data_IF_382111404388
#
_entry.id   IF_382111404388
#
_cell.length_a   1.000
_cell.length_b   1.000
_cell.length_c   1.000
_cell.angle_alpha   90.00
_cell.angle_beta   90.00
_cell.angle_gamma   90.00
#
_symmetry.space_group_name_H-M   'P 1'
#
loop_
_entity.id
_entity.type
_entity.pdbx_description
1 polymer ?
#
# COMPACT_ATOMS: atom_id res chain seq x y z
N UNK A 1 -17.16 -7.81 -67.86
CA UNK A 1 -15.61 -7.25 -67.23
C UNK A 1 -16.07 -8.09 -66.02
N UNK A 2 -15.41 -9.35 -65.43
CA UNK A 2 -15.79 -10.26 -64.08
C UNK A 2 -14.66 -10.04 -63.65
N UNK A 3 -14.12 -10.06 -62.43
CA UNK A 3 -12.80 -10.22 -61.97
C UNK A 3 -13.71 -10.48 -60.27
N UNK A 4 -13.98 -11.69 -59.57
CA UNK A 4 -13.71 -12.09 -58.45
C UNK A 4 -12.54 -11.96 -57.82
N UNK A 5 -12.37 -11.70 -56.52
CA UNK A 5 -11.52 -11.56 -55.66
C UNK A 5 -12.21 -12.17 -54.26
N UNK A 6 -12.18 -13.27 -53.55
CA UNK A 6 -11.62 -14.03 -52.62
C UNK A 6 -10.15 -13.87 -52.51
N UNK A 7 -10.29 -13.26 -51.11
CA UNK A 7 -9.00 -14.03 -49.90
C UNK A 7 -8.74 -13.15 -48.76
N UNK A 8 -9.11 -13.84 -47.88
CA UNK A 8 -8.53 -13.86 -46.35
C UNK A 8 -8.02 -12.82 -45.71
N UNK A 9 -8.87 -12.09 -44.82
CA UNK A 9 -8.15 -11.40 -43.66
C UNK A 9 -7.83 -12.04 -42.13
N UNK A 10 -6.67 -12.33 -41.93
CA UNK A 10 -5.94 -13.18 -41.37
C UNK A 10 -6.70 -12.79 -39.62
N UNK A 11 -7.02 -13.50 -39.07
CA UNK A 11 -7.80 -13.21 -37.23
C UNK A 11 -6.46 -13.33 -36.51
N UNK A 12 -5.98 -11.84 -35.94
CA UNK A 12 -5.16 -11.83 -34.93
C UNK A 12 -5.45 -12.16 -33.87
N UNK A 13 -5.47 -13.12 -32.87
CA UNK A 13 -5.68 -13.31 -31.86
C UNK A 13 -4.91 -12.72 -31.21
N UNK A 14 -5.70 -11.64 -30.05
CA UNK A 14 -4.78 -11.16 -29.11
C UNK A 14 -4.35 -11.87 -27.96
N UNK A 15 -3.31 -12.55 -27.64
CA UNK A 15 -3.14 -12.52 -26.56
C UNK A 15 -2.87 -11.44 -25.91
N UNK A 16 -3.82 -11.90 -24.28
CA UNK A 16 -3.49 -10.69 -23.62
C UNK A 16 -2.60 -11.02 -22.89
N UNK A 17 -1.46 -10.95 -22.82
CA UNK A 17 -0.33 -10.84 -21.81
C UNK A 17 -0.29 -9.98 -19.94
N UNK A 18 -1.66 -10.69 -19.66
CA UNK A 18 -2.08 -10.06 -18.43
C UNK A 18 -1.32 -10.39 -17.11
N UNK A 19 -0.36 -11.41 -17.04
CA UNK A 19 0.00 -12.07 -15.38
C UNK A 19 1.37 -11.48 -14.72
N UNK A 20 1.57 -10.67 -15.40
CA UNK A 20 3.00 -9.68 -14.43
C UNK A 20 2.96 -9.25 -13.49
N UNK A 21 1.84 -8.59 -13.15
CA UNK A 21 1.46 -7.87 -11.65
C UNK A 21 1.18 -8.52 -10.67
N UNK A 22 0.14 -9.48 -10.52
CA UNK A 22 -0.30 -10.04 -9.61
C UNK A 22 0.55 -10.93 -8.60
N UNK A 23 1.58 -11.27 -9.03
CA UNK A 23 2.66 -12.42 -7.89
C UNK A 23 3.57 -10.88 -6.97
N UNK A 24 3.59 -10.26 -7.35
CA UNK A 24 4.09 -8.95 -6.29
C UNK A 24 3.43 -8.71 -4.39
N UNK A 25 2.03 -8.96 -5.39
CA UNK A 25 1.38 -8.25 -4.07
C UNK A 25 0.23 -9.81 -3.46
N UNK A 26 0.36 -11.10 -4.33
CA UNK A 26 -0.31 -11.45 -3.64
C UNK A 26 -0.29 -11.81 -2.42
N UNK A 27 0.12 -11.96 -1.19
CA UNK A 27 0.29 -11.93 0.08
C UNK A 27 -0.61 -10.61 0.74
N UNK A 28 -0.06 -9.76 -0.07
CA UNK A 28 -0.96 -8.88 0.81
C UNK A 28 -2.61 -8.62 0.04
N UNK A 29 -2.80 -9.13 -0.65
CA UNK A 29 -4.42 -9.07 -1.26
C UNK A 29 -4.70 -10.46 -0.45
N UNK A 30 -4.06 -11.35 -0.26
CA UNK A 30 -4.85 -12.51 0.15
C UNK A 30 -4.42 -12.30 1.63
N UNK A 31 -4.24 -11.09 2.28
CA UNK A 31 -4.35 -10.61 3.80
C UNK A 31 -5.69 -9.26 3.77
N UNK A 32 -5.67 -8.60 2.40
CA UNK A 32 -6.86 -7.88 2.55
C UNK A 32 -8.35 -8.79 2.33
N UNK A 33 -8.16 -9.85 1.60
CA UNK A 33 -9.55 -10.69 1.08
C UNK A 33 -9.76 -10.89 2.41
N UNK A 34 -8.91 -11.73 3.22
CA UNK A 34 -8.93 -12.43 4.84
C UNK A 34 -9.94 -11.34 5.30
N UNK A 35 -9.37 -10.60 5.29
CA UNK A 35 -10.42 -9.05 6.21
C UNK A 35 -11.13 -8.96 5.89
N UNK A 36 -11.59 -8.64 4.35
CA UNK A 36 -12.83 -8.49 3.97
C UNK A 36 -13.73 -9.56 4.16
N UNK A 37 -13.54 -11.07 4.16
CA UNK A 37 -14.49 -11.81 4.18
C UNK A 37 -14.89 -12.02 5.21
N UNK A 38 -13.47 -12.32 6.76
CA UNK A 38 -13.79 -12.49 7.92
C UNK A 38 -14.86 -11.15 8.50
N UNK A 39 -14.98 -10.24 8.07
CA UNK A 39 -15.18 -8.63 8.90
C UNK A 39 -16.12 -8.10 8.27
N UNK A 40 -15.90 -8.29 7.11
CA UNK A 40 -16.93 -7.28 6.14
C UNK A 40 -17.29 -7.58 5.05
N UNK A 41 -18.42 -8.84 5.18
CA UNK A 41 -19.26 -9.48 4.65
C UNK A 41 -18.68 -9.93 2.77
N UNK A 42 -17.19 -10.06 2.97
CA UNK A 42 -16.76 -9.87 1.42
C UNK A 42 -16.90 -8.53 0.70
N UNK A 43 -16.20 -7.65 1.19
CA UNK A 43 -16.47 -6.43 0.25
C UNK A 43 -15.42 -6.59 -0.52
N UNK A 44 -15.95 -5.84 -1.68
CA UNK A 44 -14.63 -5.76 -2.36
C UNK A 44 -14.71 -4.51 -3.13
N UNK A 45 -13.99 -3.87 -3.73
CA UNK A 45 -13.83 -2.45 -4.51
C UNK A 45 -14.33 -2.88 -5.71
N UNK A 46 -15.54 -1.31 -6.01
CA UNK A 46 -16.04 -2.12 -7.40
C UNK A 46 -14.46 -0.92 -8.09
N UNK A 47 -13.58 -0.45 -7.87
CA UNK A 47 -12.43 -0.20 -8.39
C UNK A 47 -10.85 0.97 -7.51
N UNK A 48 -10.25 0.95 -7.48
CA UNK A 48 -8.83 1.04 -7.47
C UNK A 48 -9.54 2.83 -6.84
N UNK A 49 -10.01 3.46 -7.46
CA UNK A 49 -9.95 5.01 -7.16
C UNK A 49 -10.85 5.28 -5.92
N UNK A 50 -11.47 4.76 -5.22
CA UNK A 50 -12.21 5.19 -4.05
C UNK A 50 -11.10 5.78 -2.97
N UNK A 51 -11.57 6.46 -2.05
CA UNK A 51 -11.14 7.26 -0.61
C UNK A 51 -10.36 5.74 0.02
N UNK A 52 -10.61 4.89 0.63
CA UNK A 52 -10.75 3.88 1.26
C UNK A 52 -10.90 2.37 0.86
N UNK A 53 -9.79 1.28 1.52
CA UNK A 53 -10.13 0.26 0.79
C UNK A 53 -11.36 -0.35 1.14
N UNK A 54 -11.74 -0.54 2.55
CA UNK A 54 -13.05 -0.55 2.86
C UNK A 54 -14.21 0.56 3.54
N UNK A 55 -15.11 1.32 2.89
CA UNK A 55 -15.50 2.63 3.46
C UNK A 55 -16.47 2.15 4.69
N UNK A 56 -16.83 3.22 5.05
CA UNK A 56 -17.69 3.38 6.52
C UNK A 56 -19.29 2.42 6.24
N UNK A 57 -19.98 2.46 4.94
CA UNK A 57 -20.71 1.83 4.47
C UNK A 57 -20.89 0.19 4.92
N UNK A 58 -19.40 -0.27 4.42
CA UNK A 58 -19.36 -1.34 4.27
C UNK A 58 -18.91 -2.02 5.67
N UNK A 59 -18.31 -1.15 6.59
CA UNK A 59 -17.97 -1.54 8.13
C UNK A 59 -19.56 -1.44 9.10
N UNK A 60 -20.35 -1.76 8.85
CA UNK A 60 -21.81 -1.97 10.10
C UNK A 60 -21.06 -2.58 11.09
N UNK A 61 -20.50 -3.51 11.47
CA UNK A 61 -19.63 -4.26 13.13
C UNK A 61 -18.97 -3.93 13.16
N UNK A 62 -17.94 -2.59 12.88
CA UNK A 62 -17.33 -2.12 13.86
C UNK A 62 -17.54 -0.68 13.47
N UNK A 63 -18.52 -0.26 13.94
CA UNK A 63 -18.60 1.41 14.40
C UNK A 63 -18.99 2.10 13.36
N UNK A 64 -18.96 1.98 12.10
CA UNK A 64 -19.12 2.62 10.66
C UNK A 64 -18.21 3.56 10.23
N UNK A 65 -16.75 2.90 10.59
CA UNK A 65 -15.73 3.45 10.19
C UNK A 65 -14.80 3.37 9.13
N UNK A 66 -14.33 3.98 8.09
CA UNK A 66 -13.66 3.69 7.16
C UNK A 66 -12.49 2.40 7.37
N UNK A 67 -11.95 2.04 6.74
CA UNK A 67 -10.96 0.93 7.34
C UNK A 67 -9.74 0.52 5.90
N UNK A 68 -8.61 0.55 6.71
CA UNK A 68 -7.17 0.88 5.28
C UNK A 68 -6.40 -0.88 5.98
N UNK A 69 -6.87 -2.03 5.47
CA UNK A 69 -5.54 -2.59 5.36
C UNK A 69 -4.30 -2.69 4.74
N UNK A 70 -3.26 -2.90 5.60
CA UNK A 70 -2.26 -3.48 5.25
C UNK A 70 -1.13 -4.33 5.92
N UNK A 71 -0.58 -4.75 4.85
CA UNK A 71 0.31 -6.49 4.99
C UNK A 71 1.82 -5.73 4.88
N UNK A 72 2.55 -5.87 5.52
CA UNK A 72 4.11 -5.74 5.58
C UNK A 72 4.61 -6.58 6.14
N UNK A 73 6.34 -7.20 5.84
CA UNK A 73 7.24 -7.56 6.54
C UNK A 73 7.58 -7.25 8.00
N UNK A 74 7.46 -7.92 8.97
CA UNK A 74 8.01 -7.87 10.35
C UNK A 74 9.25 -6.57 10.52
N UNK A 75 8.94 -5.72 11.63
CA UNK A 75 9.55 -4.71 11.88
C UNK A 75 9.98 -3.57 10.55
N UNK A 76 9.37 -4.23 9.72
CA UNK A 76 9.60 -3.02 8.83
C UNK A 76 8.27 -1.71 8.55
N UNK A 77 8.63 -0.59 7.70
CA UNK A 77 7.75 0.72 7.75
C UNK A 77 6.47 -0.28 6.99
N UNK A 78 5.57 0.17 7.10
CA UNK A 78 4.02 0.42 6.78
C UNK A 78 3.92 1.39 5.93
N UNK A 79 4.32 0.91 4.31
CA UNK A 79 3.65 1.63 3.23
C UNK A 79 1.69 1.98 3.29
N UNK A 80 1.75 3.50 3.21
CA UNK A 80 0.42 4.31 2.93
C UNK A 80 -0.34 4.72 1.86
N UNK A 81 0.66 4.32 0.58
CA UNK A 81 -0.04 5.00 -0.25
C UNK A 81 0.44 6.36 -0.98
N UNK A 82 -0.57 7.44 -1.27
CA UNK A 82 -0.30 8.87 -2.19
C UNK A 82 -0.38 9.62 -0.39
N UNK A 83 1.34 10.53 -0.41
CA UNK A 83 1.24 11.03 0.73
C UNK A 83 0.22 12.41 0.63
N UNK A 84 -0.31 13.18 -0.36
CA UNK A 84 -1.08 13.88 -0.46
C UNK A 84 -2.36 13.65 -0.23
N UNK A 85 -2.77 12.41 -0.41
CA UNK A 85 -4.04 11.76 0.25
C UNK A 85 -4.01 11.40 1.63
N UNK A 86 -3.07 10.74 2.27
CA UNK A 86 -3.08 10.53 3.47
C UNK A 86 -2.80 11.48 4.07
N UNK A 87 -2.17 12.83 3.37
CA UNK A 87 -2.39 14.11 4.32
C UNK A 87 -3.61 14.83 4.56
N UNK A 88 -4.83 14.20 3.56
CA UNK A 88 -5.98 15.33 3.76
C UNK A 88 -7.25 14.05 4.49
N UNK A 89 -6.90 13.21 5.05
CA UNK A 89 -7.70 12.25 6.02
C UNK A 89 -7.71 13.03 7.37
N UNK A 90 -9.32 13.67 7.37
CA UNK A 90 -9.54 14.14 8.24
C UNK A 90 -10.42 13.45 9.04
N UNK A 91 -11.06 12.53 8.70
CA UNK A 91 -12.12 11.42 9.76
C UNK A 91 -11.46 10.14 10.85
N UNK A 92 -11.99 9.79 11.69
CA UNK A 92 -11.65 8.75 11.78
C UNK A 92 -11.53 7.72 11.13
N UNK A 93 -10.51 6.77 11.25
CA UNK A 93 -10.39 5.19 10.74
C UNK A 93 -9.87 4.62 11.36
N UNK A 94 -10.00 3.09 10.92
CA UNK A 94 -9.55 1.82 11.51
C UNK A 94 -8.06 1.52 10.26
N UNK A 95 -7.15 1.75 10.35
CA UNK A 95 -5.99 1.27 10.53
C UNK A 95 -5.66 -0.40 10.57
N UNK A 96 -6.02 -1.54 9.85
CA UNK A 96 -5.47 -3.09 9.73
C UNK A 96 -4.26 -3.43 9.61
N UNK A 97 -3.59 -3.49 10.53
CA UNK A 97 -2.12 -3.92 10.21
C UNK A 97 -1.80 -5.65 10.05
N UNK A 98 -1.22 -5.90 9.38
CA UNK A 98 -0.76 -7.42 9.44
C UNK A 98 0.60 -7.36 8.82
N UNK A 99 1.59 -7.95 10.35
CA UNK A 99 2.86 -8.15 9.37
C UNK A 99 3.53 -9.57 9.59
N UNK A 100 4.02 -9.95 8.47
CA UNK A 100 4.25 -11.26 8.62
C UNK A 100 6.18 -11.38 8.65
N UNK A 101 6.57 -12.54 8.56
CA UNK A 101 7.55 -12.96 8.88
C UNK A 101 8.02 -14.35 7.49
N UNK A 102 8.87 -14.62 7.08
CA UNK A 102 9.09 -15.25 5.80
C UNK A 102 9.75 -16.31 6.69
N UNK A 103 9.18 -17.92 7.01
CA UNK A 103 9.56 -18.58 7.81
C UNK A 103 10.26 -20.07 6.86
N UNK A 104 9.87 -20.11 5.71
CA UNK A 104 10.73 -21.08 4.98
C UNK A 104 10.62 -20.14 3.47
N UNK A 105 11.17 -20.47 2.11
CA UNK A 105 11.34 -19.75 0.99
C UNK A 105 9.84 -19.48 0.08
N UNK A 106 9.01 -20.30 0.34
CA UNK A 106 7.32 -20.20 -0.12
C UNK A 106 6.20 -19.87 0.89
N UNK A 107 6.75 -19.57 2.00
CA UNK A 107 5.67 -19.58 3.55
C UNK A 107 5.86 -18.59 4.04
N UNK A 108 4.86 -17.42 4.10
CA UNK A 108 4.80 -16.22 4.82
C UNK A 108 4.08 -16.44 6.07
N UNK A 109 4.24 -16.36 7.32
CA UNK A 109 3.53 -16.11 8.56
C UNK A 109 2.92 -14.93 9.21
N UNK A 110 1.49 -14.40 9.42
CA UNK A 110 1.57 -13.58 10.16
C UNK A 110 1.90 -14.05 11.50
N UNK A 111 2.59 -12.70 12.14
CA UNK A 111 3.52 -12.43 13.49
C UNK A 111 3.01 -11.79 14.21
N UNK A 112 2.32 -11.17 13.81
CA UNK A 112 0.92 -9.78 14.30
C UNK A 112 0.40 -9.38 13.63
N UNK A 113 -1.22 -8.94 14.54
CA UNK A 113 -2.25 -8.28 13.67
C UNK A 113 -2.74 -7.71 14.96
N UNK A 114 -3.32 -6.72 14.26
CA UNK A 114 -3.74 -5.16 15.23
C UNK A 114 -4.69 -4.38 14.21
N UNK A 115 -5.51 -3.36 14.75
CA UNK A 115 -6.35 -2.58 14.29
C UNK A 115 -6.77 -1.47 14.99
N UNK A 116 -5.51 -0.22 15.37
CA UNK A 116 -5.60 0.62 15.87
C UNK A 116 -7.35 1.89 15.15
N UNK A 117 -7.48 2.28 16.09
CA UNK A 117 -8.05 3.36 15.74
C UNK A 117 -7.54 4.39 15.81
N UNK A 118 -7.54 5.30 14.63
CA UNK A 118 -6.83 6.46 13.66
C UNK A 118 -7.92 7.58 14.54
N UNK A 119 -7.58 8.47 15.13
CA UNK A 119 -8.27 9.98 15.53
C UNK A 119 -7.33 10.97 14.67
N UNK A 120 -8.09 11.92 14.10
CA UNK A 120 -7.67 12.90 12.98
C UNK A 120 -6.77 13.67 13.80
N UNK A 121 -6.73 13.86 14.58
CA UNK A 121 -5.66 14.92 15.72
C UNK A 121 -4.26 13.81 15.35
N UNK A 122 -4.62 12.83 16.06
CA UNK A 122 -3.42 11.51 16.47
C UNK A 122 -2.72 11.48 14.67
N UNK A 123 -3.58 11.15 13.75
CA UNK A 123 -2.84 11.22 12.19
C UNK A 123 -2.08 12.67 11.81
N UNK A 124 -2.74 13.90 12.22
CA UNK A 124 -1.96 14.98 11.39
C UNK A 124 -1.08 15.16 12.15
N UNK A 125 -0.66 14.71 13.73
CA UNK A 125 0.82 15.09 14.60
C UNK A 125 1.40 14.19 13.69
N UNK A 126 1.30 13.21 13.73
CA UNK A 126 2.59 13.04 12.62
C UNK A 126 3.18 13.19 11.45
N UNK A 127 2.29 14.23 11.27
CA UNK A 127 3.13 15.60 9.82
C UNK A 127 3.97 16.68 10.33
N UNK A 128 4.21 16.30 11.64
CA UNK A 128 4.47 17.56 12.34
C UNK A 128 4.77 19.12 11.49
N UNK A 129 5.54 19.99 11.71
CA UNK A 129 5.37 20.77 10.90
C UNK A 129 5.18 20.99 9.39
N UNK A 130 5.05 19.75 8.69
CA UNK A 130 4.91 19.84 6.96
C UNK A 130 3.51 19.98 6.80
N UNK A 131 3.16 21.27 6.13
CA UNK A 131 2.22 21.87 4.97
C UNK A 131 1.74 20.87 4.14
N UNK A 132 0.22 21.28 3.40
CA UNK A 132 0.05 20.93 2.24
C UNK A 132 0.86 20.67 1.47
N UNK A 133 1.32 22.24 0.88
CA UNK A 133 1.97 23.29 0.16
C UNK A 133 3.10 22.63 0.09
N UNK A 134 4.19 22.18 1.12
CA UNK A 134 5.17 21.81 1.33
C UNK A 134 5.32 20.37 0.48
N UNK A 135 4.07 19.54 0.90
CA UNK A 135 4.12 17.98 -0.29
C UNK A 135 3.65 18.03 -1.48
N UNK A 136 2.86 19.17 -2.02
CA UNK A 136 2.91 19.56 -3.42
C UNK A 136 3.81 20.05 -3.93
N UNK A 137 4.74 20.93 -3.56
CA UNK A 137 5.68 21.53 -3.75
C UNK A 137 7.25 19.85 -4.13
N UNK A 138 7.34 19.05 -3.06
CA UNK A 138 8.04 17.66 -3.55
C UNK A 138 7.38 17.24 -4.71
N UNK A 139 5.88 16.51 -4.61
CA UNK A 139 5.30 16.03 -5.85
C UNK A 139 5.25 16.83 -7.04
N UNK A 140 5.47 18.01 -7.10
CA UNK A 140 5.84 18.85 -8.61
C UNK A 140 7.30 18.40 -8.92
N UNK A 141 8.35 18.41 -8.36
CA UNK A 141 9.57 17.70 -8.57
C UNK A 141 9.40 16.36 -9.18
N UNK A 142 8.85 15.71 -8.17
CA UNK A 142 8.39 14.00 -8.63
C UNK A 142 8.04 14.20 -9.91
N UNK A 143 7.31 14.95 -10.78
CA UNK A 143 6.28 14.42 -11.35
C UNK A 143 6.72 15.73 -13.15
N UNK A 144 7.61 16.29 -12.39
CA UNK A 144 7.89 17.02 -13.09
C UNK A 144 9.12 16.09 -14.33
N UNK A 145 8.59 16.27 -15.55
CA UNK A 145 9.09 15.21 -16.58
C UNK A 145 10.14 15.87 -17.45
N UNK A 146 10.24 17.11 -17.82
CA UNK A 146 11.32 17.78 -18.03
C UNK A 146 12.79 17.07 -17.51
N UNK A 147 12.56 16.70 -16.41
CA UNK A 147 13.32 16.06 -15.84
C UNK A 147 13.68 14.74 -16.16
N UNK A 148 15.20 14.26 -16.19
CA UNK A 148 15.76 12.66 -15.87
C UNK A 148 15.09 11.93 -15.06
N UNK A 149 14.69 10.43 -14.81
CA UNK A 149 14.77 9.75 -13.38
C UNK A 149 15.69 10.04 -12.78
N UNK A 150 16.91 10.42 -12.91
CA UNK A 150 17.91 10.28 -12.06
C UNK A 150 17.68 11.81 -11.53
N UNK A 151 17.89 13.04 -12.23
CA UNK A 151 17.63 14.33 -11.50
C UNK A 151 16.59 14.28 -10.99
N UNK A 152 15.42 13.99 -10.96
CA UNK A 152 13.80 13.86 -9.91
C UNK A 152 14.48 13.53 -9.00
N UNK A 153 15.22 12.14 -9.05
CA UNK A 153 15.42 11.23 -7.66
C UNK A 153 16.16 12.18 -6.81
N UNK A 154 17.40 12.78 -7.35
CA UNK A 154 18.19 13.39 -6.57
C UNK A 154 17.59 15.01 -5.99
N UNK A 155 17.03 15.40 -6.60
CA UNK A 155 16.34 16.68 -6.38
C UNK A 155 15.22 16.60 -5.04
N UNK A 156 14.21 15.29 -5.41
CA UNK A 156 13.30 14.81 -4.12
C UNK A 156 14.12 14.35 -2.98
N UNK A 157 15.16 13.71 -2.85
CA UNK A 157 15.91 13.38 -2.33
C UNK A 157 16.72 14.86 -1.19
N UNK A 158 17.14 15.49 -2.07
CA UNK A 158 17.34 16.81 -1.32
C UNK A 158 16.84 17.99 -0.65
N UNK A 159 15.59 17.66 -1.08
CA UNK A 159 14.39 18.65 -0.72
C UNK A 159 13.93 17.53 1.03
N UNK A 160 13.64 16.52 0.38
CA UNK A 160 12.41 15.87 1.78
C UNK A 160 13.92 15.33 2.71
N UNK A 161 15.07 15.51 2.82
CA UNK A 161 16.35 15.29 3.62
C UNK A 161 16.01 17.32 4.37
N UNK A 162 15.41 17.79 4.30
CA UNK A 162 15.73 19.12 5.07
C UNK A 162 14.10 19.27 5.50
N UNK A 163 13.97 20.88 6.63
CA UNK A 163 12.90 21.07 7.23
C UNK A 163 11.81 21.22 6.02
N UNK A 164 10.74 21.15 6.39
CA UNK A 164 9.73 20.46 7.56
C UNK A 164 9.96 18.90 7.34
N UNK A 165 10.20 18.31 5.94
CA UNK A 165 10.29 17.10 5.96
C UNK A 165 11.07 15.99 7.11
N UNK A 166 12.28 16.99 7.49
CA UNK A 166 12.96 15.58 8.55
C UNK A 166 12.64 15.68 10.01
N UNK A 167 11.46 16.25 9.73
CA UNK A 167 10.81 16.62 11.45
C UNK A 167 9.26 15.53 11.57
N UNK A 168 8.71 15.35 10.23
CA UNK A 168 7.83 14.46 10.12
C UNK A 168 8.12 12.82 10.92
N UNK A 169 7.24 12.46 11.57
CA UNK A 169 7.15 11.54 11.67
C UNK A 169 6.88 10.41 10.56
N UNK A 170 6.27 10.60 10.12
CA UNK A 170 5.78 10.28 8.59
C UNK A 170 7.43 10.27 7.60
N UNK A 171 7.72 9.03 6.69
CA UNK A 171 8.43 8.85 5.61
C UNK A 171 8.37 9.53 4.34
N UNK A 172 8.67 10.13 3.82
CA UNK A 172 8.32 10.36 2.40
C UNK A 172 9.11 9.22 1.49
N UNK A 173 8.35 8.96 0.73
CA UNK A 173 8.77 8.05 -0.61
C UNK A 173 8.43 8.19 -1.74
N UNK A 174 9.58 8.85 -2.87
CA UNK A 174 9.16 9.03 -3.96
C UNK A 174 9.28 7.98 -4.55
N UNK A 175 8.35 7.59 -5.39
CA UNK A 175 8.25 6.68 -6.54
C UNK A 175 8.85 6.73 -8.09
N UNK A 176 10.16 6.89 -8.17
CA UNK A 176 10.77 7.24 -9.64
C UNK A 176 11.47 6.32 -10.35
N UNK A 177 10.47 5.88 -11.41
CA UNK A 177 11.16 4.68 -12.18
C UNK A 177 11.11 4.99 -13.16
N UNK A 178 12.20 4.18 -14.16
CA UNK A 178 12.80 4.25 -15.52
C UNK A 178 11.50 3.77 -16.59
N UNK A 179 10.16 3.32 -15.99
CA UNK A 179 9.40 3.15 -16.70
C UNK A 179 8.15 4.43 -16.93
N UNK A 180 8.46 5.45 -16.19
CA UNK A 180 7.67 6.74 -15.75
C UNK A 180 6.77 7.18 -15.22
N UNK A 181 7.35 5.51 -13.61
CA UNK A 181 6.66 5.90 -12.80
C UNK A 181 6.57 7.20 -11.94
N UNK A 182 6.37 8.20 -11.51
CA UNK A 182 6.23 9.45 -10.36
C UNK A 182 5.38 9.22 -9.64
N UNK A 183 5.38 9.18 -8.54
CA UNK A 183 4.40 9.30 -7.35
C UNK A 183 5.00 9.35 -6.03
N UNK A 184 4.45 10.48 -4.75
CA UNK A 184 4.60 10.91 -3.96
C UNK A 184 4.27 10.08 -2.69
N UNK A 185 4.72 9.06 -2.29
CA UNK A 185 4.43 7.84 -1.28
C UNK A 185 4.62 8.20 -0.03
N UNK A 186 4.28 7.32 0.87
CA UNK A 186 4.91 8.02 2.60
C UNK A 186 4.42 6.64 3.10
N UNK A 187 5.51 6.31 4.46
CA UNK A 187 5.21 5.20 5.24
C UNK A 187 5.25 5.50 6.66
N UNK A 188 4.55 4.46 7.51
CA UNK A 188 5.14 4.96 8.72
C UNK A 188 6.22 3.80 9.24
N UNK A 189 7.17 4.08 10.60
CA UNK A 189 8.12 2.91 10.66
C UNK A 189 7.53 2.40 11.72
N UNK A 190 7.75 0.96 11.91
CA UNK A 190 7.49 -0.06 12.54
C UNK A 190 6.98 0.32 14.01
N UNK A 191 8.15 0.96 14.66
CA UNK A 191 8.52 1.50 16.15
C UNK A 191 7.44 2.73 16.33
N UNK A 192 7.11 3.34 14.91
CA UNK A 192 5.97 4.98 15.27
C UNK A 192 4.90 4.17 15.40
N UNK A 193 4.39 3.19 14.62
CA UNK A 193 2.84 2.65 14.79
C UNK A 193 2.65 2.35 16.31
N UNK A 194 3.23 1.69 16.76
CA UNK A 194 3.38 1.29 18.59
C UNK A 194 3.24 2.80 19.16
N UNK A 195 4.26 3.36 18.86
CA UNK A 195 4.41 4.59 19.83
C UNK A 195 3.44 5.63 19.82
N UNK A 196 3.01 5.92 18.45
CA UNK A 196 1.69 6.71 18.38
C UNK A 196 0.74 6.69 18.56
N UNK A 197 0.51 5.05 17.62
CA UNK A 197 -0.84 4.48 17.17
C UNK A 197 -1.55 3.47 18.10
N UNK A 198 -1.00 3.04 18.54
CA UNK A 198 -1.09 1.25 19.26
C UNK A 198 0.09 1.47 20.76
N UNK A 199 0.06 2.22 21.65
CA UNK A 199 0.83 2.54 22.47
C UNK A 199 0.86 1.61 23.71
N UNK A 200 -0.22 1.16 23.91
CA UNK A 200 -1.07 -0.02 24.73
C UNK A 200 -0.41 -1.38 24.10
N UNK A 201 -0.23 -2.03 23.00
CA UNK A 201 0.08 -2.75 22.40
C UNK A 201 1.42 -3.03 22.02
N UNK A 202 2.02 -4.37 22.43
CA UNK A 202 3.69 -4.64 22.88
C UNK A 202 3.81 -4.52 21.21
N UNK A 203 5.32 -4.42 20.91
CA UNK A 203 6.07 -4.72 19.12
C UNK A 203 6.23 -5.78 19.08
N UNK A 204 6.24 -7.43 20.23
CA UNK A 204 6.97 -8.18 20.06
C UNK A 204 5.91 -8.91 19.19
N UNK A 205 6.31 -10.04 17.94
CA UNK A 205 6.03 -10.91 17.46
C UNK A 205 4.77 -11.83 18.53
N UNK A 206 4.03 -12.57 17.86
CA UNK A 206 2.78 -13.60 18.27
C UNK A 206 3.25 -15.03 17.80
N UNK A 207 3.01 -15.72 18.51
CA UNK A 207 3.19 -17.23 18.12
C UNK A 207 1.42 -17.69 17.53
N UNK A 208 0.09 -16.70 17.60
CA UNK A 208 -0.83 -16.51 17.02
C UNK A 208 -1.68 -15.95 17.16
N UNK A 209 -1.41 -14.93 16.14
CA UNK A 209 -1.62 -13.10 16.06
C UNK A 209 -3.51 -13.32 15.82
N UNK A 210 -3.93 -12.73 16.59
CA UNK A 210 -5.71 -13.09 16.02
C UNK A 210 -5.65 -11.21 15.90
N UNK A 211 -6.83 -11.49 15.14
CA UNK A 211 -8.01 -9.53 14.47
C UNK A 211 -8.75 -9.53 15.36
N UNK A 212 -9.17 -9.15 16.50
CA UNK A 212 -10.42 -9.12 17.08
C UNK A 212 -11.00 -10.98 17.57
N UNK A 213 -10.24 -11.50 18.19
CA UNK A 213 -10.76 -12.75 17.80
C UNK A 213 -10.32 -13.76 17.38
N UNK A 214 -10.13 -13.48 15.73
CA UNK A 214 -9.98 -14.87 14.89
C UNK A 214 -8.41 -14.58 14.35
N UNK A 215 -7.83 -15.72 14.72
CA UNK A 215 -6.71 -15.93 14.05
C UNK A 215 -6.36 -16.28 12.09
N UNK A 216 -5.56 -15.73 11.90
CA UNK A 216 -4.99 -15.79 10.39
C UNK A 216 -5.00 -17.32 10.42
N UNK A 217 -5.82 -17.73 9.19
CA UNK A 217 -6.22 -19.35 9.30
C UNK A 217 -4.78 -20.10 8.32
N UNK A 218 -3.32 -19.45 8.24
CA UNK A 218 -2.24 -20.04 8.05
C UNK A 218 -1.51 -19.79 7.23
N UNK A 219 -0.21 -19.97 6.99
CA UNK A 219 1.02 -19.33 6.16
C UNK A 219 0.21 -19.23 4.61
N UNK A 220 0.93 -17.71 4.14
CA UNK A 220 0.72 -17.43 2.72
C UNK A 220 1.71 -18.40 1.38
N UNK A 221 1.05 -19.45 0.81
CA UNK A 221 2.35 -19.65 0.04
C UNK A 221 2.43 -18.15 -0.80
N UNK A 222 3.93 -18.53 -0.99
CA UNK A 222 4.18 -17.20 -1.61
C UNK A 222 5.61 -17.70 -2.60
N UNK A 223 5.48 -18.27 -3.82
CA UNK A 223 7.38 -18.57 -4.25
C UNK A 223 7.68 -17.38 -4.41
N UNK A 224 9.00 -17.99 -4.88
CA UNK A 224 10.30 -16.96 -5.39
C UNK A 224 9.87 -16.42 -6.74
N UNK A 225 10.33 -15.04 -6.83
CA UNK A 225 10.21 -14.31 -8.49
C UNK A 225 10.61 -15.01 -9.88
N UNK A 226 10.45 -15.60 -10.68
CA UNK A 226 10.34 -16.01 -12.10
C UNK A 226 11.16 -14.87 -12.49
N UNK A 227 12.42 -14.06 -12.54
CA UNK A 227 12.35 -13.47 -13.84
C UNK A 227 12.88 -14.63 -15.12
N UNK A 228 12.27 -13.84 -16.33
CA UNK A 228 12.60 -14.15 -17.09
C UNK A 228 13.95 -13.70 -18.14
N UNK A 229 15.14 -14.42 -18.34
CA UNK A 229 16.30 -13.82 -18.57
C UNK A 229 16.07 -13.16 -20.04
N UNK A 230 15.35 -11.92 -20.12
CA UNK A 230 15.61 -11.29 -21.22
C UNK A 230 17.35 -11.56 -21.65
N UNK A 231 17.28 -12.20 -22.92
CA UNK A 231 18.58 -12.14 -24.39
C UNK A 231 18.12 -11.01 -25.33
#
# INVERSE_FOLDING_TARGET
>A
MRCARFLLFILFLASASGSRAEEVQAHGLVFEHWVCDTFFVGYRPPGYTQKWDIPAAANSARGGLPVNPKATHFGTPVGLGDALRQYDIDEPFILILGYWEQTAPTEKHFVKLLAPRVEPAAWRALWGPVTRADLERLDAVIKDRSLSPVEARLRAQELKTRPPFSEAVFVLNPKIDAKGQRRLQCSLRYADVFKHLAPQISPAPETNPTLWGVAFPGPVVSGPRRFEETE
#
